data_IF_551462835490
#
_entry.id   IF_551462835490
#
_cell.length_a   1.000
_cell.length_b   1.000
_cell.length_c   1.000
_cell.angle_alpha   90.00
_cell.angle_beta   90.00
_cell.angle_gamma   90.00
#
_symmetry.space_group_name_H-M   'P 1'
#
loop_
_entity.id
_entity.type
_entity.pdbx_description
1 polymer ?
#
# COMPACT_ATOMS: atom_id res chain seq x y z
N UNK A 1 12.04 -2.21 -20.63
CA UNK A 1 12.96 -2.37 -20.09
C UNK A 1 12.97 -3.92 -20.75
N UNK A 2 13.80 -4.79 -21.31
CA UNK A 2 13.91 -5.82 -21.71
C UNK A 2 15.11 -6.52 -20.64
N UNK A 3 14.42 -7.68 -20.40
CA UNK A 3 15.07 -8.90 -19.05
C UNK A 3 15.22 -10.15 -19.88
N UNK A 4 16.24 -10.53 -19.24
CA UNK A 4 16.42 -12.13 -19.41
C UNK A 4 16.81 -12.77 -18.39
N UNK A 5 16.54 -14.67 -18.61
CA UNK A 5 17.14 -15.04 -17.12
C UNK A 5 18.45 -14.71 -16.83
N UNK A 6 19.33 -14.23 -17.54
CA UNK A 6 20.63 -14.23 -17.08
C UNK A 6 20.85 -12.99 -16.68
N UNK A 7 19.98 -11.93 -16.78
CA UNK A 7 19.89 -10.41 -16.32
C UNK A 7 19.60 -10.09 -14.93
N UNK A 8 18.77 -11.72 -14.10
CA UNK A 8 17.95 -11.41 -13.04
C UNK A 8 19.23 -12.33 -11.62
N UNK A 9 19.75 -11.18 -11.37
CA UNK A 9 20.56 -11.53 -10.51
C UNK A 9 20.58 -10.35 -9.11
N UNK A 10 20.69 -11.21 -7.87
CA UNK A 10 20.22 -10.43 -6.64
C UNK A 10 21.40 -10.87 -5.43
N UNK A 11 21.23 -10.52 -4.18
CA UNK A 11 22.04 -10.59 -3.25
C UNK A 11 21.06 -11.45 -2.61
N UNK A 12 22.00 -12.58 -1.60
CA UNK A 12 21.29 -12.97 -0.33
C UNK A 12 20.79 -12.41 0.99
N UNK A 13 21.30 -11.29 0.62
CA UNK A 13 20.75 -10.33 2.07
C UNK A 13 19.79 -9.40 1.28
N UNK A 14 18.97 -8.88 1.25
CA UNK A 14 18.14 -7.82 0.84
C UNK A 14 17.68 -6.23 1.85
N UNK A 15 17.64 -5.55 1.30
CA UNK A 15 17.58 -4.64 2.23
C UNK A 15 16.11 -3.40 2.09
N UNK A 16 15.04 -3.73 2.28
CA UNK A 16 13.66 -3.96 1.86
C UNK A 16 13.15 -2.27 2.21
N UNK A 17 12.24 -1.72 1.10
CA UNK A 17 11.79 -0.28 1.74
C UNK A 17 10.98 -0.41 2.71
N UNK A 18 10.88 0.89 3.69
CA UNK A 18 10.36 0.53 4.54
C UNK A 18 9.01 1.04 4.22
N UNK A 19 8.39 0.54 5.29
CA UNK A 19 6.47 0.19 4.67
C UNK A 19 5.74 1.58 4.55
N UNK A 20 5.29 1.91 3.08
CA UNK A 20 4.68 3.03 2.69
C UNK A 20 3.11 3.19 3.92
N UNK A 21 2.61 1.95 4.01
CA UNK A 21 1.22 2.07 4.73
C UNK A 21 1.65 2.34 6.55
N UNK A 22 2.59 2.20 6.90
CA UNK A 22 2.87 2.77 7.76
C UNK A 22 3.23 4.10 8.19
N UNK A 23 4.43 4.16 7.41
CA UNK A 23 5.32 5.78 6.90
C UNK A 23 4.46 6.65 6.39
N UNK A 24 2.99 6.86 5.83
CA UNK A 24 2.31 6.98 5.50
C UNK A 24 1.06 7.68 6.42
N UNK A 25 0.97 6.60 7.73
CA UNK A 25 0.12 6.87 9.03
C UNK A 25 1.08 7.38 10.03
N UNK A 26 2.08 7.25 10.66
CA UNK A 26 3.20 7.91 11.09
C UNK A 26 3.12 9.68 10.34
N UNK A 27 3.27 9.74 9.02
CA UNK A 27 2.91 11.32 8.98
C UNK A 27 1.74 12.36 9.19
N UNK A 28 0.85 11.31 8.86
CA UNK A 28 -0.26 11.91 9.43
C UNK A 28 -0.51 12.26 10.88
N UNK A 29 0.23 11.17 12.01
CA UNK A 29 0.36 11.49 13.30
C UNK A 29 0.78 12.97 13.68
N UNK A 30 2.22 12.52 13.19
CA UNK A 30 2.86 13.29 13.46
C UNK A 30 2.17 15.10 12.92
N UNK A 31 1.67 15.06 11.84
CA UNK A 31 0.95 16.36 11.40
C UNK A 31 -0.24 16.49 12.40
N UNK A 32 -1.15 15.74 12.82
CA UNK A 32 -2.06 15.80 13.72
C UNK A 32 -1.30 16.07 15.36
N UNK A 33 -0.03 15.84 15.88
CA UNK A 33 0.38 16.44 17.03
C UNK A 33 1.11 17.37 16.78
N UNK A 34 1.82 18.22 15.49
CA UNK A 34 2.21 19.63 15.60
C UNK A 34 1.13 20.32 15.39
N UNK A 35 0.09 19.73 14.92
CA UNK A 35 -2.20 20.79 15.21
C UNK A 35 -2.05 20.74 16.33
N UNK A 36 -1.92 20.06 17.42
CA UNK A 36 -2.12 20.04 19.08
C UNK A 36 -1.13 21.41 19.15
N UNK A 37 0.00 20.82 19.19
CA UNK A 37 0.86 22.10 19.63
C UNK A 37 1.04 23.36 19.37
N UNK A 38 0.36 23.19 18.45
CA UNK A 38 -0.11 25.25 17.68
C UNK A 38 -0.67 25.24 18.83
N UNK A 39 -2.05 24.96 18.58
CA UNK A 39 -3.22 25.80 19.56
C UNK A 39 -2.62 25.75 20.99
N UNK A 40 -2.34 25.04 21.53
CA UNK A 40 -1.69 25.44 22.46
C UNK A 40 -0.12 26.50 22.70
N UNK A 41 0.32 26.72 22.17
CA UNK A 41 1.72 27.68 22.00
C UNK A 41 1.17 28.69 21.25
N UNK A 42 -0.17 29.97 22.12
CA UNK A 42 -0.53 31.15 21.75
C UNK A 42 0.97 32.38 21.28
N UNK A 43 2.13 31.50 21.18
CA UNK A 43 3.65 32.44 20.48
C UNK A 43 4.57 31.37 20.69
N UNK A 44 5.05 30.76 19.59
CA UNK A 44 6.29 30.17 19.07
C UNK A 44 6.42 29.96 17.66
N UNK A 45 7.50 30.61 17.03
CA UNK A 45 7.65 30.22 15.39
C UNK A 45 7.84 28.31 15.62
N UNK A 46 6.97 27.81 14.43
CA UNK A 46 7.60 26.70 14.17
C UNK A 46 9.26 26.42 13.63
N UNK A 47 9.64 26.09 14.37
CA UNK A 47 10.77 24.92 14.10
C UNK A 47 9.92 24.28 12.34
N UNK A 48 10.94 24.14 11.44
CA UNK A 48 10.52 24.26 10.24
C UNK A 48 10.64 22.33 10.18
N UNK A 49 9.98 21.77 9.60
CA UNK A 49 9.89 19.86 9.76
C UNK A 49 11.22 19.72 9.10
N UNK A 50 12.46 20.23 8.87
CA UNK A 50 13.94 20.22 8.33
C UNK A 50 14.51 19.29 10.05
N UNK A 51 13.76 20.06 11.46
CA UNK A 51 14.29 19.96 12.49
C UNK A 51 13.73 18.19 13.18
N UNK A 52 12.80 17.65 12.45
CA UNK A 52 12.25 16.32 12.83
C UNK A 52 13.40 15.53 12.17
N UNK A 53 14.17 14.55 13.20
CA UNK A 53 14.84 13.46 12.98
C UNK A 53 14.58 12.38 12.32
N UNK A 54 13.23 12.17 11.71
CA UNK A 54 12.35 11.65 10.61
C UNK A 54 12.91 12.02 9.34
N UNK A 55 13.60 13.34 9.46
CA UNK A 55 13.84 13.47 7.86
C UNK A 55 15.72 13.23 7.52
N UNK A 56 16.15 13.26 8.50
CA UNK A 56 17.65 13.17 8.62
C UNK A 56 18.36 11.95 8.31
N UNK A 57 17.82 10.78 8.25
CA UNK A 57 18.05 9.71 7.41
C UNK A 57 16.92 8.89 6.66
N UNK A 58 17.11 8.73 5.27
CA UNK A 58 16.37 7.99 4.31
C UNK A 58 15.52 6.75 5.15
N UNK A 59 16.90 6.76 5.99
CA UNK A 59 15.97 4.82 6.66
C UNK A 59 14.88 5.01 7.64
N UNK A 60 14.83 6.23 7.99
CA UNK A 60 13.12 6.41 8.47
C UNK A 60 11.37 5.77 8.27
N UNK A 61 11.17 6.84 6.98
CA UNK A 61 10.72 6.37 6.45
C UNK A 61 10.43 5.77 4.80
N UNK A 62 9.26 5.40 4.52
CA UNK A 62 8.97 4.99 3.04
C UNK A 62 9.49 6.15 1.76
N UNK A 63 10.80 5.58 0.80
CA UNK A 63 11.02 6.87 -0.17
C UNK A 63 10.01 6.09 -1.52
N UNK A 64 8.62 6.48 -1.37
CA UNK A 64 7.93 5.77 -2.23
C UNK A 64 7.39 6.88 -2.31
N UNK A 65 6.80 7.95 -3.79
CA UNK A 65 5.93 8.55 -4.56
C UNK A 65 5.16 8.88 -3.63
N UNK A 66 4.12 7.79 -3.01
CA UNK A 66 3.24 8.44 -2.35
C UNK A 66 3.34 8.22 -1.21
N UNK A 67 4.32 8.04 -0.51
CA UNK A 67 4.72 8.70 0.80
C UNK A 67 5.32 10.23 0.47
N UNK A 68 6.42 10.46 -0.40
CA UNK A 68 7.06 11.91 -0.44
C UNK A 68 5.74 13.03 -1.45
N UNK A 69 4.83 12.33 -1.82
CA UNK A 69 3.84 13.67 -2.00
C UNK A 69 2.78 13.61 -0.61
N UNK A 70 2.57 12.93 0.11
CA UNK A 70 1.93 13.71 0.92
C UNK A 70 2.49 14.03 1.90
N UNK A 71 4.49 13.36 2.06
CA UNK A 71 4.99 14.78 3.03
C UNK A 71 4.69 16.08 2.15
N UNK A 72 5.00 16.32 1.09
CA UNK A 72 4.95 17.43 0.45
C UNK A 72 3.75 18.14 0.61
N UNK A 73 2.33 17.69 0.69
CA UNK A 73 1.43 18.19 0.60
C UNK A 73 1.36 18.83 2.21
N UNK A 74 1.47 18.18 3.23
CA UNK A 74 1.61 18.33 4.48
C UNK A 74 2.67 19.28 4.90
N UNK A 75 3.53 19.91 4.07
CA UNK A 75 4.82 20.68 4.63
C UNK A 75 4.31 21.93 3.97
N UNK A 76 3.31 22.37 3.41
CA UNK A 76 2.43 22.99 2.49
C UNK A 76 2.13 24.17 3.79
N UNK A 77 2.62 25.33 3.46
CA UNK A 77 1.57 26.40 4.83
C UNK A 77 0.61 27.10 4.68
N UNK A 78 -0.30 26.81 4.89
CA UNK A 78 -2.07 27.71 4.78
C UNK A 78 -2.23 28.57 5.84
N UNK A 79 -1.10 28.88 6.82
CA UNK A 79 -2.09 30.30 7.68
C UNK A 79 -2.18 31.18 7.53
N UNK A 80 -1.63 31.07 6.01
CA UNK A 80 -1.79 32.92 5.58
C UNK A 80 -3.12 32.69 4.48
N UNK A 81 -3.91 32.06 4.07
CA UNK A 81 -4.59 31.41 3.14
C UNK A 81 -5.87 32.91 3.16
N UNK A 82 -6.35 33.52 2.40
CA UNK A 82 -7.73 34.26 2.00
C UNK A 82 -9.12 33.74 2.31
N UNK A 83 -9.93 34.08 2.84
CA UNK A 83 -11.37 33.32 2.50
C UNK A 83 -11.82 32.66 1.16
N UNK A 84 -10.92 33.55 0.06
CA UNK A 84 -11.26 33.16 -1.07
C UNK A 84 -10.57 32.37 -2.16
N UNK A 85 -9.58 32.37 -1.31
CA UNK A 85 -8.15 31.35 -1.93
C UNK A 85 -9.04 30.18 -2.22
N UNK A 86 -8.59 29.22 -2.85
CA UNK A 86 -8.43 27.97 -3.50
C UNK A 86 -7.49 27.58 -4.03
N UNK A 87 -7.41 26.31 -2.73
CA UNK A 87 -5.65 25.45 -2.85
C UNK A 87 -6.20 24.48 -3.62
N UNK A 88 -5.30 24.22 -5.04
CA UNK A 88 -5.43 22.43 -5.75
C UNK A 88 -4.44 21.68 -4.93
N UNK A 89 -4.89 20.36 -4.75
CA UNK A 89 -4.00 19.42 -4.14
C UNK A 89 -4.24 18.00 -5.13
N UNK A 90 -2.54 17.95 -6.08
CA UNK A 90 -2.99 17.02 -6.97
C UNK A 90 -2.36 15.81 -5.83
N UNK A 91 -2.95 14.81 -5.72
CA UNK A 91 -2.84 13.58 -5.14
C UNK A 91 -2.43 12.52 -6.36
N UNK A 92 -1.98 12.84 -7.59
CA UNK A 92 -1.69 11.92 -8.60
C UNK A 92 -2.44 10.78 -8.74
N UNK A 93 -1.68 9.11 -8.30
CA UNK A 93 -3.10 7.98 -8.28
C UNK A 93 -2.50 7.36 -7.22
N UNK A 94 -2.36 8.28 -6.08
CA UNK A 94 -1.57 7.54 -4.96
C UNK A 94 -3.20 8.23 -3.81
N UNK A 95 -4.03 6.69 -3.50
CA UNK A 95 -5.23 6.78 -2.65
C UNK A 95 -5.10 6.77 -1.57
N UNK A 96 -3.87 6.21 -1.26
CA UNK A 96 -3.84 7.19 0.78
C UNK A 96 -4.00 8.27 0.78
N UNK A 97 -2.81 8.95 -0.48
CA UNK A 97 -2.61 10.77 0.03
C UNK A 97 -3.86 10.99 0.12
N UNK A 98 -4.87 11.33 -0.99
CA UNK A 98 -6.16 11.74 -1.36
C UNK A 98 -7.05 11.86 0.11
N UNK A 99 -7.09 10.53 0.46
CA UNK A 99 -8.14 10.32 1.64
C UNK A 99 -7.49 10.67 2.88
N UNK A 100 -6.70 10.81 2.90
CA UNK A 100 -5.79 11.09 4.04
C UNK A 100 -5.89 12.77 4.27
N UNK A 101 -5.62 13.18 3.06
CA UNK A 101 -5.60 14.79 3.19
C UNK A 101 -7.48 15.07 2.70
N UNK A 102 -7.75 14.18 2.63
CA UNK A 102 -9.48 14.70 2.48
C UNK A 102 -10.06 15.10 4.42
N UNK A 103 -9.48 14.57 5.23
CA UNK A 103 -9.61 14.44 6.33
C UNK A 103 -8.87 15.42 6.79
N UNK A 104 -7.84 15.80 6.83
CA UNK A 104 -7.05 16.72 7.34
C UNK A 104 -7.34 17.92 6.80
N UNK A 105 -7.41 18.30 5.70
CA UNK A 105 -7.88 20.01 5.40
C UNK A 105 -9.08 19.75 5.57
N UNK A 106 -10.19 18.93 5.90
CA UNK A 106 -11.47 19.37 6.79
C UNK A 106 -11.37 19.85 8.04
N UNK A 107 -10.35 20.08 8.40
CA UNK A 107 -9.89 20.60 9.32
C UNK A 107 -9.09 21.78 9.49
N UNK A 108 -8.56 22.29 8.34
CA UNK A 108 -8.15 23.69 8.07
C UNK A 108 -8.87 24.84 7.84
N UNK A 109 -8.47 25.91 7.98
CA UNK A 109 -9.61 26.83 7.45
C UNK A 109 -9.35 27.10 5.83
N UNK A 110 -9.75 27.00 5.11
CA UNK A 110 -9.39 27.72 3.59
C UNK A 110 -10.57 26.62 2.95
N UNK A 111 -10.50 26.87 1.54
CA UNK A 111 -10.62 25.96 0.26
C UNK A 111 -10.35 25.51 -0.40
N UNK A 112 -10.00 24.14 -0.44
CA UNK A 112 -9.29 23.03 -1.20
C UNK A 112 -10.19 22.29 -2.25
N UNK A 113 -9.22 21.98 -3.30
CA UNK A 113 -9.50 20.99 -4.54
C UNK A 113 -8.76 19.66 -4.50
N UNK A 114 -9.17 18.70 -4.18
CA UNK A 114 -8.07 17.78 -4.18
C UNK A 114 -8.79 17.01 -5.66
N UNK A 115 -7.88 16.54 -6.34
CA UNK A 115 -7.91 15.82 -7.47
C UNK A 115 -6.48 14.63 -8.02
N UNK A 116 -6.49 14.19 -9.12
CA UNK A 116 -5.45 13.44 -9.14
C UNK A 116 -5.42 12.96 -10.50
N UNK A 117 -5.08 11.97 -10.83
CA UNK A 117 -4.75 11.16 -12.53
C UNK A 117 -5.85 10.82 -12.70
N UNK A 118 -6.56 10.74 -13.87
CA UNK A 118 -7.44 9.86 -14.60
C UNK A 118 -8.11 9.03 -14.20
N UNK A 119 -7.32 7.72 -13.65
CA UNK A 119 -7.30 6.42 -12.57
C UNK A 119 -7.73 6.93 -11.50
N UNK A 120 -7.38 7.90 -11.01
CA UNK A 120 -7.78 8.43 -9.23
C UNK A 120 -9.57 8.55 -9.83
N UNK A 121 -9.52 10.05 -10.22
CA UNK A 121 -10.97 10.49 -10.58
C UNK A 121 -12.09 8.79 -10.71
N UNK A 122 -11.50 7.67 -11.04
CA UNK A 122 -12.48 6.78 -11.32
C UNK A 122 -12.59 5.80 -9.99
N UNK A 123 -11.87 5.96 -9.05
CA UNK A 123 -12.00 5.28 -7.49
C UNK A 123 -12.67 6.47 -6.26
N UNK A 124 -13.76 5.44 -6.00
CA UNK A 124 -15.12 6.00 -5.18
C UNK A 124 -14.30 6.81 -3.77
N UNK A 125 -14.65 8.10 -3.31
CA UNK A 125 -14.66 8.24 -2.24
C UNK A 125 -15.91 8.73 -1.58
N UNK A 126 -17.43 8.27 -2.13
CA UNK A 126 -18.16 8.49 -1.26
C UNK A 126 -18.48 8.54 0.33
N UNK A 127 -18.20 7.38 0.52
CA UNK A 127 -18.40 6.90 2.14
C UNK A 127 -17.57 7.95 3.32
N UNK A 128 -16.22 8.37 2.52
CA UNK A 128 -15.96 9.00 3.02
C UNK A 128 -16.31 10.39 2.89
N UNK A 129 -17.11 11.38 1.81
CA UNK A 129 -17.23 12.59 1.71
C UNK A 129 -18.78 12.05 2.73
N UNK A 130 -19.53 11.25 2.28
CA UNK A 130 -20.63 11.52 3.24
C UNK A 130 -20.36 11.63 5.00
N UNK A 131 -19.27 10.86 5.05
CA UNK A 131 -18.89 10.95 6.58
C UNK A 131 -18.40 12.28 7.10
N UNK A 132 -17.88 13.28 6.29
CA UNK A 132 -17.70 14.25 6.71
C UNK A 132 -18.52 15.45 6.52
N UNK A 133 -19.05 14.94 5.93
CA UNK A 133 -20.81 16.12 5.68
C UNK A 133 -21.79 15.76 6.61
N UNK A 134 -21.66 14.51 7.01
CA UNK A 134 -22.21 13.97 8.43
C UNK A 134 -21.72 14.93 9.75
N UNK A 135 -20.20 15.15 9.58
CA UNK A 135 -19.81 15.79 10.95
C UNK A 135 -19.85 17.51 10.68
N UNK A 136 -19.98 18.16 9.38
CA UNK A 136 -20.62 19.50 9.02
C UNK A 136 -19.79 20.26 8.34
N UNK A 137 -19.06 19.42 7.52
CA UNK A 137 -17.78 19.91 6.56
C UNK A 137 -18.74 19.82 4.88
N UNK A 138 -18.43 21.00 4.12
CA UNK A 138 -19.13 21.37 3.14
C UNK A 138 -18.20 20.86 2.24
N UNK A 139 -18.66 19.69 1.47
CA UNK A 139 -18.12 19.07 0.35
C UNK A 139 -18.99 18.90 -0.90
N UNK A 140 -18.32 19.80 -2.36
CA UNK A 140 -18.49 19.71 -3.31
C UNK A 140 -18.12 18.64 -4.29
N UNK A 141 -18.71 17.45 -5.02
CA UNK A 141 -18.24 16.91 -6.37
C UNK A 141 -18.45 17.70 -7.33
N UNK A 142 -16.55 17.96 -8.38
CA UNK A 142 -16.62 18.83 -9.03
C UNK A 142 -17.07 18.34 -10.88
N UNK A 143 -16.78 16.82 -10.95
CA UNK A 143 -17.08 16.54 -12.08
C UNK A 143 -18.25 15.03 -11.71
N UNK A 144 -17.80 14.03 -11.30
CA UNK A 144 -19.09 13.34 -11.17
C UNK A 144 -18.90 12.81 -9.99
N UNK A 145 -20.25 12.56 -9.30
CA UNK A 145 -20.75 12.04 -8.27
C UNK A 145 -20.10 11.05 -7.72
N UNK A 146 -19.66 10.78 -6.44
CA UNK A 146 -19.05 9.75 -5.76
C UNK A 146 -17.47 9.72 -5.83
N UNK A 147 -16.98 10.56 -6.91
CA UNK A 147 -15.16 10.65 -7.13
C UNK A 147 -15.22 11.95 -7.23
N UNK A 148 -13.44 11.67 -7.88
CA UNK A 148 -12.79 13.09 -7.72
C UNK A 148 -12.82 13.65 -8.90
N UNK A 149 -12.46 15.20 -8.80
CA UNK A 149 -12.07 16.17 -7.88
C UNK A 149 -13.30 16.28 -7.13
N UNK A 150 -12.86 16.85 -6.09
CA UNK A 150 -13.77 17.32 -4.76
C UNK A 150 -13.54 18.89 -4.40
N UNK A 151 -14.57 19.28 -4.12
CA UNK A 151 -14.21 20.69 -3.29
C UNK A 151 -14.17 20.76 -1.86
N UNK A 152 -13.53 21.29 -0.87
CA UNK A 152 -13.72 20.93 0.67
C UNK A 152 -13.75 22.38 1.01
N UNK A 153 -14.75 22.96 1.38
CA UNK A 153 -14.41 23.86 2.61
C UNK A 153 -14.45 23.58 4.23
N UNK A 154 -13.26 23.35 4.66
CA UNK A 154 -13.06 23.15 5.71
C UNK A 154 -13.52 24.14 7.04
N UNK A 155 -13.05 23.29 8.30
CA UNK A 155 -13.82 24.11 9.30
C UNK A 155 -13.73 23.39 10.30
N UNK A 156 -14.43 23.39 11.67
CA UNK A 156 -14.57 23.02 13.11
C UNK A 156 -15.57 21.41 12.94
N UNK A 157 -14.73 20.38 13.16
CA UNK A 157 -15.12 19.11 13.47
C UNK A 157 -15.42 18.69 15.28
N UNK A 158 -16.26 18.74 15.65
CA UNK A 158 -16.49 18.36 17.22
C UNK A 158 -16.77 16.91 17.00
N UNK A 159 -16.79 15.82 16.31
CA UNK A 159 -16.67 14.86 16.41
C UNK A 159 -17.65 13.77 16.55
N UNK A 160 -18.28 12.62 17.37
CA UNK A 160 -19.45 12.45 18.38
C UNK A 160 -19.52 10.45 17.13
N UNK A 161 -20.85 10.35 17.11
CA UNK A 161 -21.10 8.89 16.53
C UNK A 161 -20.78 9.29 14.98
N UNK A 162 -20.53 8.33 14.18
CA UNK A 162 -20.65 7.78 13.24
C UNK A 162 -20.51 6.58 12.80
N UNK A 163 -21.35 5.89 11.43
CA UNK A 163 -21.53 4.95 10.65
C UNK A 163 -20.55 5.00 9.08
N UNK A 164 -19.35 4.32 8.63
CA UNK A 164 -19.05 4.16 7.67
C UNK A 164 -18.59 2.62 7.38
N UNK A 165 -18.63 2.83 5.42
CA UNK A 165 -18.98 1.77 4.86
C UNK A 165 -16.94 1.49 4.51
N UNK A 166 -16.76 0.21 4.75
CA UNK A 166 -15.55 -0.20 4.75
C UNK A 166 -15.16 -0.80 3.61
N UNK A 167 -16.37 -1.30 3.02
CA UNK A 167 -16.52 -2.52 2.12
C UNK A 167 -15.07 -2.15 0.77
N UNK A 168 -14.82 -1.31 0.26
CA UNK A 168 -14.64 -0.55 -0.71
C UNK A 168 -12.95 -0.11 -0.55
N UNK A 169 -12.55 0.30 0.61
CA UNK A 169 -11.32 0.74 1.54
C UNK A 169 -11.54 1.14 3.09
N UNK A 170 -10.68 0.22 3.70
CA UNK A 170 -10.67 0.48 5.06
C UNK A 170 -9.82 1.95 5.62
N UNK A 171 -9.06 2.59 4.27
CA UNK A 171 -8.79 3.91 4.69
C UNK A 171 -9.45 4.96 4.66
N UNK A 172 -10.98 4.93 4.73
CA UNK A 172 -11.65 5.82 4.94
C UNK A 172 -11.77 6.07 6.73
N UNK A 173 -11.95 4.57 6.97
CA UNK A 173 -11.71 4.60 8.42
C UNK A 173 -10.34 5.26 8.98
N UNK A 174 -9.60 4.46 8.42
CA UNK A 174 -7.58 5.11 9.08
C UNK A 174 -7.84 6.57 9.20
N UNK A 175 -8.24 7.01 8.09
CA UNK A 175 -8.01 8.49 7.76
C UNK A 175 -9.18 9.32 9.24
N UNK A 176 -10.65 8.95 9.04
CA UNK A 176 -11.06 9.59 10.27
C UNK A 176 -10.74 9.24 11.73
N UNK A 177 -10.02 7.76 12.15
CA UNK A 177 -9.57 7.31 12.80
C UNK A 177 -8.13 8.33 13.45
N UNK A 178 -7.34 8.71 12.39
CA UNK A 178 -5.97 9.28 12.86
C UNK A 178 -6.54 10.72 13.27
N UNK A 179 -7.93 11.29 12.64
CA UNK A 179 -7.64 12.66 13.20
C UNK A 179 -8.61 12.58 14.37
N UNK A 180 -9.05 11.88 14.77
CA UNK A 180 -10.16 11.55 16.05
C UNK A 180 -9.95 12.83 17.21
N UNK A 181 -8.98 11.98 17.38
CA UNK A 181 -7.79 12.60 19.36
C UNK A 181 -8.14 13.91 19.04
N UNK A 182 -8.55 14.80 17.81
CA UNK A 182 -7.82 16.13 17.48
C UNK A 182 -9.86 17.16 18.17
N UNK A 183 -10.94 16.13 18.19
CA UNK A 183 -11.57 16.51 18.02
C UNK A 183 -12.49 16.66 19.18
N UNK A 184 -13.93 17.55 19.28
CA UNK A 184 -13.73 17.56 21.27
C UNK A 184 -14.20 16.67 21.50
N UNK A 185 -15.39 15.42 21.09
CA UNK A 185 -16.53 14.74 21.22
C UNK A 185 -15.61 13.46 21.01
N UNK A 186 -14.26 13.02 20.69
CA UNK A 186 -13.50 12.32 19.74
C UNK A 186 -14.18 11.65 19.10
N UNK A 187 -14.36 10.05 18.58
CA UNK A 187 -15.13 9.14 17.70
C UNK A 187 -15.99 8.09 18.28
N UNK A 188 -17.36 7.61 18.31
CA UNK A 188 -17.62 6.45 17.99
C UNK A 188 -18.01 6.21 16.82
N UNK A 189 -16.78 5.28 16.20
CA UNK A 189 -17.05 4.76 15.29
C UNK A 189 -17.72 3.18 14.57
N UNK A 190 -18.77 3.37 14.10
CA UNK A 190 -19.17 1.84 13.34
C UNK A 190 -18.72 1.24 12.26
N UNK A 191 -18.37 0.17 11.71
CA UNK A 191 -17.91 -0.23 10.54
C UNK A 191 -19.02 -0.93 10.31
N UNK A 192 -19.12 -0.67 9.27
CA UNK A 192 -20.44 -1.45 7.95
C UNK A 192 -20.28 -2.10 6.36
N UNK A 193 -20.99 -2.43 6.24
CA UNK A 193 -20.76 -3.29 4.81
C UNK A 193 -19.15 -4.95 5.26
N UNK A 194 -18.86 -5.37 3.75
CA UNK A 194 -18.24 -6.16 3.92
C UNK A 194 -16.66 -5.85 4.88
N UNK A 195 -16.08 -6.26 6.15
CA UNK A 195 -15.00 -6.21 6.66
C UNK A 195 -13.65 -6.59 6.08
N UNK A 196 -13.28 -5.91 4.94
CA UNK A 196 -12.20 -5.84 4.23
C UNK A 196 -11.14 -4.87 4.40
N UNK A 197 -9.40 -5.96 4.74
CA UNK A 197 -8.89 -4.79 4.63
C UNK A 197 -8.45 -4.95 6.37
N UNK A 198 -8.93 -5.49 6.88
CA UNK A 198 -9.20 -5.23 8.47
C UNK A 198 -7.78 -4.78 9.63
N UNK A 199 -6.77 -5.55 8.77
CA UNK A 199 -5.63 -5.28 9.50
C UNK A 199 -5.05 -3.82 9.13
N UNK A 200 -5.39 -3.17 8.64
CA UNK A 200 -4.89 -2.60 8.16
C UNK A 200 -5.61 -0.76 8.83
N UNK A 201 -6.39 -1.16 9.28
CA UNK A 201 -7.83 -0.88 10.66
C UNK A 201 -6.48 -1.09 12.15
N UNK A 202 -6.55 -2.48 12.17
CA UNK A 202 -5.86 -2.43 13.25
C UNK A 202 -4.78 -1.97 13.35
N UNK A 203 -3.67 -1.86 12.32
CA UNK A 203 -2.18 -1.27 11.78
C UNK A 203 -2.62 -0.19 12.55
N UNK A 204 -3.59 0.84 11.87
CA UNK A 204 -4.10 2.73 12.41
C UNK A 204 -4.01 2.45 13.72
N UNK A 205 -4.86 1.74 14.08
CA UNK A 205 -5.50 1.61 15.90
C UNK A 205 -3.97 1.46 16.53
N UNK A 206 -3.05 0.53 16.57
CA UNK A 206 -2.19 0.10 17.06
C UNK A 206 -0.79 1.11 17.12
N UNK A 207 -0.77 1.77 15.80
CA UNK A 207 0.19 3.29 16.19
C UNK A 207 -0.26 4.54 16.89
N UNK A 208 -1.46 4.65 16.73
CA UNK A 208 -2.08 5.17 17.52
C UNK A 208 -2.25 5.27 19.26
N UNK A 209 -2.76 3.98 19.73
CA UNK A 209 -1.87 3.32 21.06
C UNK A 209 -0.62 3.44 21.03
N UNK A 210 0.12 3.17 20.21
CA UNK A 210 1.93 3.20 20.35
C UNK A 210 2.01 4.80 21.03
N UNK A 211 1.51 5.99 20.40
CA UNK A 211 1.65 7.16 20.50
C UNK A 211 0.75 7.45 21.35
N UNK A 212 0.28 7.11 22.47
CA UNK A 212 -0.32 7.36 23.79
C UNK A 212 -2.20 8.09 23.58
N UNK A 213 -2.78 7.26 22.34
CA UNK A 213 -3.81 7.86 22.27
C UNK A 213 -4.76 7.10 22.79
N UNK A 214 -5.67 7.00 23.72
CA UNK A 214 -6.90 5.72 23.93
C UNK A 214 -8.08 5.73 22.95
N UNK A 215 -7.72 4.13 22.34
CA UNK A 215 -8.78 3.30 21.23
C UNK A 215 -9.28 2.24 21.74
N UNK A 216 -10.57 2.25 21.48
CA UNK A 216 -11.41 0.90 22.44
C UNK A 216 -11.83 0.16 21.03
N UNK A 217 -11.64 -1.29 20.71
CA UNK A 217 -12.58 -1.72 19.87
C UNK A 217 -12.78 -3.08 20.56
N UNK A 218 -14.20 -2.99 19.65
CA UNK A 218 -15.53 -3.84 20.34
C UNK A 218 -15.99 -4.27 18.51
N UNK A 219 -15.97 -5.15 18.21
CA UNK A 219 -16.06 -6.04 16.36
C UNK A 219 -15.85 -5.08 16.02
N UNK A 220 -17.09 -4.37 15.33
CA UNK A 220 -16.91 -3.30 14.60
C UNK A 220 -17.01 -1.98 14.71
N UNK A 221 -16.99 -1.83 16.36
CA UNK A 221 -17.21 -0.32 16.65
C UNK A 221 -15.89 -0.09 17.65
N UNK A 222 -15.36 0.83 17.45
CA UNK A 222 -14.36 1.61 17.47
C UNK A 222 -14.20 2.99 18.27
N UNK A 223 -13.98 3.27 19.48
CA UNK A 223 -14.43 4.33 20.06
C UNK A 223 -12.68 5.19 20.20
N UNK A 224 -12.45 6.33 19.84
CA UNK A 224 -11.24 7.13 19.97
C UNK A 224 -11.94 8.32 21.06
N UNK A 225 -11.35 8.33 21.93
CA UNK A 225 -11.48 9.21 23.10
C UNK A 225 -10.59 10.77 22.69
N UNK A 226 -11.14 11.87 22.65
CA UNK A 226 -10.60 13.20 22.81
C UNK A 226 -9.30 12.98 23.52
N UNK A 227 -7.48 12.60 22.72
CA UNK A 227 -6.30 12.49 23.19
C UNK A 227 -5.56 13.76 22.75
N UNK A 228 -4.19 13.70 23.29
CA UNK A 228 -3.00 14.13 22.87
C UNK A 228 -1.90 13.34 22.66
N UNK A 229 -1.51 13.26 21.01
CA UNK A 229 -0.57 12.97 21.16
C UNK A 229 0.44 13.11 21.12
N UNK A 230 1.44 11.61 21.64
CA UNK A 230 2.31 11.75 22.43
C UNK A 230 4.17 11.23 21.31
N UNK A 231 4.49 12.06 20.68
CA UNK A 231 5.45 11.69 19.69
C UNK A 231 6.54 11.08 20.18
N UNK A 232 6.73 9.89 20.39
CA UNK A 232 7.83 8.95 19.96
C UNK A 232 8.78 8.99 18.85
N UNK A 233 9.87 8.25 18.56
CA UNK A 233 10.35 7.58 17.65
C UNK A 233 9.95 6.50 16.73
N UNK A 234 9.37 6.68 15.84
CA UNK A 234 8.55 5.50 15.45
C UNK A 234 9.66 4.94 14.58
N UNK A 235 9.68 3.76 14.91
CA UNK A 235 10.84 2.69 13.85
C UNK A 235 9.56 2.20 12.91
N UNK A 236 9.66 2.41 11.57
CA UNK A 236 8.98 1.79 10.19
C UNK A 236 9.54 0.54 10.33
N UNK A 237 9.14 -0.29 9.88
CA UNK A 237 9.25 -1.57 9.64
C UNK A 237 9.49 -1.59 7.74
N UNK A 238 10.62 -2.57 8.08
CA UNK A 238 10.68 -3.02 6.28
C UNK A 238 8.76 -3.82 6.00
N UNK A 239 8.58 -3.15 4.60
CA UNK A 239 7.54 -3.55 3.91
C UNK A 239 7.22 -5.01 3.57
N UNK A 240 6.25 -5.30 4.34
CA UNK A 240 5.98 -6.65 3.73
C UNK A 240 5.17 -7.13 2.49
N UNK A 241 4.83 -6.03 2.21
CA UNK A 241 4.18 -6.18 0.26
C UNK A 241 5.24 -6.03 -0.57
N UNK A 242 6.58 -5.62 -0.07
CA UNK A 242 7.53 -5.65 -1.05
C UNK A 242 8.29 -6.62 -0.75
N UNK A 243 8.51 -7.56 0.58
CA UNK A 243 8.64 -8.45 1.10
C UNK A 243 8.18 -10.25 -0.10
N UNK A 244 6.76 -9.61 -0.33
CA UNK A 244 6.29 -10.56 -1.12
C UNK A 244 6.67 -11.09 -2.65
N UNK A 245 7.38 -9.96 -3.22
CA UNK A 245 7.84 -10.26 -4.51
C UNK A 245 9.21 -10.84 -3.98
N UNK A 246 10.02 -10.72 -3.09
CA UNK A 246 10.94 -11.90 -2.60
C UNK A 246 11.16 -12.94 -2.58
N UNK A 247 9.76 -13.30 -1.97
CA UNK A 247 9.19 -14.85 -2.05
C UNK A 247 9.29 -15.26 -3.10
N UNK A 248 8.38 -14.77 -4.01
CA UNK A 248 7.97 -15.24 -5.15
C UNK A 248 9.47 -15.31 -6.37
N UNK A 249 10.50 -14.05 -5.82
CA UNK A 249 11.59 -13.95 -6.86
C UNK A 249 12.73 -15.51 -6.32
N UNK A 250 12.42 -15.45 -4.74
CA UNK A 250 13.08 -16.87 -4.30
C UNK A 250 12.37 -17.88 -4.65
N UNK A 251 11.12 -18.28 -4.75
CA UNK A 251 10.10 -19.54 -5.71
C UNK A 251 11.04 -19.93 -7.36
N UNK A 252 10.67 -18.32 -7.73
CA UNK A 252 10.77 -18.73 -9.31
C UNK A 252 12.93 -19.07 -9.22
N UNK A 253 13.39 -18.74 -8.47
CA UNK A 253 14.64 -18.80 -9.07
C UNK A 253 15.65 -20.02 -8.74
N UNK A 254 16.82 -20.11 -8.27
CA UNK A 254 17.82 -21.32 -8.28
C UNK A 254 18.35 -21.33 -7.17
N UNK A 255 18.04 -19.87 -6.37
CA UNK A 255 19.19 -20.16 -5.27
C UNK A 255 17.43 -20.53 -3.95
N UNK A 256 18.62 -20.96 -3.09
CA UNK A 256 18.15 -21.79 -2.01
C UNK A 256 17.37 -20.89 -0.64
N UNK A 257 17.90 -20.39 -0.31
CA UNK A 257 17.73 -19.29 0.51
C UNK A 257 17.88 -17.41 0.22
N UNK A 258 16.92 -16.51 0.90
CA UNK A 258 17.67 -15.23 0.60
C UNK A 258 17.15 -14.37 2.44
N UNK A 259 17.99 -13.67 2.85
CA UNK A 259 17.89 -12.96 3.90
C UNK A 259 16.88 -11.52 3.80
N UNK A 260 16.07 -11.38 4.46
CA UNK A 260 15.53 -9.52 4.41
C UNK A 260 15.59 -9.37 5.72
N UNK A 261 16.73 -8.48 5.53
CA UNK A 261 16.81 -7.88 6.32
C UNK A 261 16.03 -6.63 7.17
N UNK A 262 15.68 -6.60 8.79
CA UNK A 262 15.37 -5.93 9.78
C UNK A 262 13.37 -6.39 9.85
N UNK A 263 13.17 -7.55 8.55
CA UNK A 263 12.02 -7.55 8.92
C UNK A 263 11.25 -8.46 10.22
N UNK A 264 10.45 -8.11 10.26
CA UNK A 264 9.74 -8.96 11.60
C UNK A 264 8.75 -9.60 11.17
N UNK A 265 8.88 -11.07 11.65
CA UNK A 265 8.21 -11.99 11.31
C UNK A 265 6.76 -11.64 12.10
N UNK A 266 6.71 -11.28 13.26
CA UNK A 266 5.34 -10.82 13.91
C UNK A 266 4.86 -9.27 13.54
N UNK A 267 5.28 -8.82 12.35
CA UNK A 267 4.87 -8.01 11.54
C UNK A 267 2.68 -7.75 12.34
N UNK A 268 2.32 -6.64 12.61
CA UNK A 268 1.32 -6.06 12.37
C UNK A 268 0.65 -5.60 10.75
N UNK A 269 1.77 -5.58 9.65
CA UNK A 269 1.31 -5.71 8.40
C UNK A 269 0.58 -6.84 8.16
N UNK A 270 -0.40 -6.52 6.98
CA UNK A 270 -1.79 -7.10 6.64
C UNK A 270 -0.98 -8.25 5.37
N UNK A 271 0.01 -8.05 4.88
CA UNK A 271 0.75 -8.58 4.00
C UNK A 271 2.18 -9.40 4.89
N UNK A 272 2.24 -9.64 5.90
CA UNK A 272 2.57 -10.64 6.83
C UNK A 272 2.38 -11.98 6.25
N UNK A 273 1.47 -12.08 5.87
CA UNK A 273 0.70 -13.41 5.84
C UNK A 273 1.50 -13.92 4.90
N UNK A 274 2.34 -13.37 3.79
CA UNK A 274 3.02 -14.05 3.02
C UNK A 274 3.47 -15.18 3.29
N UNK A 275 4.17 -14.99 4.33
CA UNK A 275 5.05 -16.11 4.76
C UNK A 275 4.15 -17.37 5.03
N UNK A 276 2.57 -17.14 4.99
CA UNK A 276 2.05 -18.55 5.60
C UNK A 276 1.79 -19.15 3.91
N UNK A 277 1.07 -18.01 3.08
CA UNK A 277 0.78 -18.44 1.48
C UNK A 277 1.88 -18.96 0.73
N UNK A 278 2.57 -18.48 0.83
CA UNK A 278 4.00 -19.22 0.25
C UNK A 278 4.57 -20.17 1.09
N UNK A 279 4.50 -20.86 2.08
CA UNK A 279 4.94 -21.80 2.77
C UNK A 279 4.39 -22.90 2.13
N UNK A 280 3.10 -23.01 1.22
CA UNK A 280 2.19 -23.97 0.33
C UNK A 280 3.04 -23.78 -0.90
N UNK A 281 3.58 -23.09 -1.14
CA UNK A 281 4.30 -22.70 -1.91
C UNK A 281 6.01 -22.82 -2.37
N UNK A 282 5.91 -24.02 -1.45
CA UNK A 282 7.38 -24.43 -0.77
C UNK A 282 8.78 -23.38 -0.54
N UNK A 283 8.44 -22.39 0.31
CA UNK A 283 9.15 -21.75 1.01
C UNK A 283 8.73 -21.06 2.19
N UNK A 284 9.71 -21.94 3.30
CA UNK A 284 9.86 -21.53 4.74
C UNK A 284 10.21 -20.51 4.98
N UNK A 285 9.99 -19.91 5.83
CA UNK A 285 10.14 -18.47 6.82
C UNK A 285 10.65 -18.71 8.48
N UNK A 286 12.10 -18.38 8.57
CA UNK A 286 12.14 -18.48 9.75
C UNK A 286 12.99 -16.98 10.51
N UNK A 287 12.34 -16.59 11.70
CA UNK A 287 13.69 -15.64 12.97
C UNK A 287 14.53 -15.88 12.43
N UNK A 288 16.08 -14.84 12.35
CA UNK A 288 17.10 -14.35 11.77
C UNK A 288 17.59 -13.79 12.55
N UNK A 289 19.02 -13.46 13.27
CA UNK A 289 19.28 -11.97 13.57
C UNK A 289 19.30 -10.84 12.97
N UNK A 290 18.38 -9.97 13.36
CA UNK A 290 18.09 -8.47 12.91
C UNK A 290 17.07 -9.01 11.64
N UNK A 291 16.46 -9.87 11.47
CA UNK A 291 15.26 -9.73 10.20
C UNK A 291 15.10 -11.82 9.98
N UNK A 292 14.80 -11.81 9.09
CA UNK A 292 14.01 -13.06 8.70
C UNK A 292 14.68 -13.44 7.06
N UNK A 293 15.28 -14.99 7.18
CA UNK A 293 15.68 -16.03 6.39
C UNK A 293 14.09 -16.49 5.89
N UNK A 294 14.04 -16.72 4.34
CA UNK A 294 13.22 -17.28 3.70
C UNK A 294 14.60 -18.70 2.90
N UNK A 295 13.62 -19.91 2.99
CA UNK A 295 14.18 -20.83 2.29
C UNK A 295 13.61 -21.62 1.36
N UNK A 296 13.95 -22.10 0.51
CA UNK A 296 13.34 -23.26 -0.33
C UNK A 296 13.27 -24.75 0.11
N UNK A 297 12.12 -25.09 0.06
CA UNK A 297 11.83 -26.67 0.50
C UNK A 297 11.81 -27.06 -0.62
N UNK A 298 11.52 -28.91 -0.62
CA UNK A 298 10.79 -30.02 -1.53
C UNK A 298 9.99 -29.83 -1.68
N UNK A 299 9.46 -29.10 -0.87
CA UNK A 299 7.62 -29.45 -0.54
C UNK A 299 7.14 -28.22 -1.13
N UNK A 300 6.13 -27.97 -2.40
CA UNK A 300 5.38 -27.53 -3.03
C UNK A 300 4.35 -28.19 -3.11
N UNK A 301 3.16 -27.24 -3.01
CA UNK A 301 1.55 -27.79 -3.25
C UNK A 301 1.18 -27.84 -5.10
N UNK A 302 0.34 -28.63 -5.36
CA UNK A 302 -0.27 -28.63 -6.83
C UNK A 302 -0.99 -28.00 -7.19
N UNK A 303 -1.58 -27.43 -5.89
CA UNK A 303 -2.79 -26.83 -6.04
C UNK A 303 -3.19 -25.47 -5.00
N UNK A 304 -3.11 -23.96 -4.69
CA UNK A 304 -3.29 -23.73 -3.53
C UNK A 304 -4.63 -22.86 -3.62
N UNK A 305 -5.50 -22.79 -2.36
CA UNK A 305 -6.35 -22.05 -1.96
C UNK A 305 -5.91 -20.83 -1.40
N UNK A 306 -6.35 -19.39 -1.71
CA UNK A 306 -6.01 -18.15 -0.80
C UNK A 306 -7.12 -17.45 -1.32
N UNK A 307 -7.38 -16.78 0.50
CA UNK A 307 -8.58 -15.69 0.27
C UNK A 307 -7.68 -14.46 0.62
N UNK A 308 -7.83 -13.28 -0.39
CA UNK A 308 -6.90 -12.04 -0.60
C UNK A 308 -7.93 -10.91 0.00
N UNK A 309 -8.87 -11.32 1.15
CA UNK A 309 -10.02 -10.35 1.62
C UNK A 309 -9.00 -9.20 2.43
N UNK A 310 -8.48 -9.42 3.06
CA UNK A 310 -7.28 -8.77 3.83
C UNK A 310 -5.93 -8.40 3.54
N UNK A 311 -4.98 -8.63 2.28
CA UNK A 311 -4.14 -8.72 2.10
C UNK A 311 -3.93 -8.92 0.31
N UNK A 312 -5.25 -7.92 -0.34
CA UNK A 312 -4.98 -7.87 -1.35
C UNK A 312 -3.57 -7.10 -2.45
N UNK A 313 -3.17 -6.81 -1.81
CA UNK A 313 -1.81 -6.63 -2.60
C UNK A 313 -0.82 -7.32 -2.83
N UNK A 314 -0.37 -8.50 -2.27
CA UNK A 314 0.13 -9.38 -2.46
C UNK A 314 -0.07 -10.62 -3.88
N UNK A 315 -1.38 -10.14 -4.29
CA UNK A 315 -2.24 -11.33 -5.15
C UNK A 315 -1.38 -11.45 -6.46
N UNK A 316 -0.66 -10.17 -7.01
CA UNK A 316 0.12 -10.46 -8.68
C UNK A 316 0.77 -11.01 -8.20
N UNK A 317 1.98 -11.15 -6.82
CA UNK A 317 3.24 -11.98 -6.57
C UNK A 317 2.92 -13.33 -6.50
N UNK A 318 1.84 -13.75 -5.78
CA UNK A 318 0.76 -14.93 -4.95
C UNK A 318 0.97 -15.52 -6.51
N UNK A 319 0.08 -14.92 -7.68
CA UNK A 319 -0.38 -15.60 -9.06
C UNK A 319 0.50 -15.62 -9.85
N UNK A 320 1.67 -14.92 -9.67
CA UNK A 320 2.68 -15.20 -10.53
C UNK A 320 3.51 -16.20 -10.38
N UNK A 321 3.77 -16.30 -9.07
CA UNK A 321 4.77 -17.21 -7.98
C UNK A 321 3.88 -19.00 -8.70
N UNK A 322 2.20 -18.84 -8.67
CA UNK A 322 1.86 -20.20 -8.96
C UNK A 322 1.90 -20.00 -10.63
N UNK A 323 1.80 -19.22 -11.29
CA UNK A 323 2.14 -19.34 -12.65
C UNK A 323 3.73 -19.55 -13.05
N UNK A 324 4.66 -19.40 -12.72
CA UNK A 324 5.98 -19.91 -12.32
C UNK A 324 6.41 -21.20 -12.37
N UNK A 325 5.45 -21.83 -11.44
CA UNK A 325 5.73 -22.68 -10.72
C UNK A 325 5.01 -23.51 -11.42
N UNK A 326 3.99 -23.32 -12.08
CA UNK A 326 2.70 -24.20 -12.76
C UNK A 326 1.80 -24.76 -11.59
N UNK A 327 1.64 -24.23 -10.58
CA UNK A 327 0.65 -24.37 -9.52
C UNK A 327 -0.89 -23.82 -9.59
N UNK A 328 -1.56 -24.91 -9.71
CA UNK A 328 -3.14 -24.41 -10.17
C UNK A 328 -3.47 -24.16 -9.06
N UNK A 329 -4.78 -23.44 -8.86
CA UNK A 329 -5.44 -22.12 -8.00
C UNK A 329 -6.85 -21.66 -8.01
N UNK A 330 -7.44 -21.61 -7.05
CA UNK A 330 -8.50 -20.79 -6.39
C UNK A 330 -8.57 -19.68 -5.34
N UNK A 331 -8.67 -18.16 -5.47
CA UNK A 331 -8.31 -17.10 -5.46
C UNK A 331 -9.69 -16.77 -4.75
N UNK A 332 -9.80 -16.29 -4.00
CA UNK A 332 -11.01 -15.70 -3.07
C UNK A 332 -10.72 -14.05 -2.44
N UNK A 333 -11.85 -13.12 -2.09
CA UNK A 333 -11.46 -11.99 -1.86
C UNK A 333 -11.08 -10.61 -2.74
N UNK A 334 -11.62 -10.41 -3.89
CA UNK A 334 -11.08 -10.41 -5.03
C UNK A 334 -11.48 -8.82 -5.65
N UNK A 335 -12.84 -9.04 -4.93
CA UNK A 335 -13.65 -7.99 -5.24
C UNK A 335 -12.99 -6.44 -5.57
N UNK A 336 -12.18 -5.97 -4.69
CA UNK A 336 -12.03 -4.55 -4.28
C UNK A 336 -10.43 -5.16 -5.38
N UNK A 337 -9.54 -5.64 -6.08
CA UNK A 337 -8.90 -5.40 -6.93
C UNK A 337 -9.21 -4.82 -8.24
N UNK A 338 -10.63 -4.38 -8.45
CA UNK A 338 -11.35 -4.12 -9.63
C UNK A 338 -10.69 -2.43 -9.32
N UNK A 339 -10.43 -1.78 -8.56
CA UNK A 339 -10.57 -0.48 -7.86
C UNK A 339 -9.06 -0.12 -7.34
N UNK A 340 -8.59 -0.66 -7.73
CA UNK A 340 -6.79 -0.57 -7.06
C UNK A 340 -6.55 0.71 -8.05
N UNK A 341 -4.73 0.69 -8.07
CA UNK A 341 -3.87 1.12 -9.65
C UNK A 341 -4.74 1.09 -10.34
N UNK A 342 -4.41 -0.09 -10.20
CA UNK A 342 -5.19 -0.93 -12.11
C UNK A 342 -6.87 -1.88 -11.53
N UNK A 343 -7.15 -2.53 -12.70
CA UNK A 343 -8.07 -3.98 -12.06
C UNK A 343 -6.72 -4.77 -12.15
N UNK A 344 -6.31 -5.02 -10.78
CA UNK A 344 -4.96 -6.02 -10.84
C UNK A 344 -5.56 -7.31 -10.83
N UNK A 345 -7.06 -7.73 -11.05
CA UNK A 345 -7.57 -9.07 -11.50
C UNK A 345 -7.27 -9.36 -12.88
N UNK A 346 -8.17 -8.47 -13.56
CA UNK A 346 -8.03 -8.54 -15.30
C UNK A 346 -6.80 -7.93 -15.96
N UNK A 347 -5.56 -7.27 -15.40
CA UNK A 347 -4.30 -7.13 -15.25
C UNK A 347 -3.59 -8.46 -15.46
N UNK A 348 -3.60 -9.35 -14.17
CA UNK A 348 -3.08 -10.45 -14.06
C UNK A 348 -3.15 -11.32 -15.49
N UNK A 349 -4.93 -11.60 -15.45
CA UNK A 349 -5.53 -12.58 -16.05
C UNK A 349 -5.24 -12.57 -17.68
N UNK A 350 -4.80 -11.17 -18.23
CA UNK A 350 -4.96 -10.97 -19.50
C UNK A 350 -3.13 -11.13 -19.66
N UNK A 351 -2.18 -10.58 -18.75
CA UNK A 351 -0.69 -10.81 -19.27
C UNK A 351 -0.21 -12.33 -18.73
N UNK A 352 -0.57 -13.06 -17.97
CA UNK A 352 -0.72 -14.36 -17.63
C UNK A 352 -1.37 -15.47 -18.55
N UNK A 353 -2.40 -14.87 -19.56
CA UNK A 353 -2.75 -15.85 -20.65
C UNK A 353 -1.69 -15.74 -21.57
N UNK A 354 -0.85 -15.10 -21.54
CA UNK A 354 0.21 -15.11 -22.71
C UNK A 354 1.04 -16.27 -22.94
N UNK A 355 1.28 -16.62 -21.47
CA UNK A 355 1.99 -17.71 -21.34
C UNK A 355 1.20 -19.20 -20.74
N UNK A 356 -0.15 -19.19 -21.68
CA UNK A 356 -1.33 -20.37 -21.69
C UNK A 356 -1.61 -20.40 -20.22
N UNK A 357 -1.48 -19.39 -19.32
CA UNK A 357 -2.73 -19.82 -18.29
C UNK A 357 -4.17 -19.83 -18.44
N UNK A 358 -4.90 -20.68 -17.89
CA UNK A 358 -6.22 -20.92 -18.03
C UNK A 358 -6.76 -20.17 -17.18
N UNK A 359 -8.12 -18.82 -16.98
CA UNK A 359 -8.84 -18.24 -15.89
C UNK A 359 -10.16 -18.59 -16.22
N UNK A 360 -10.91 -18.98 -14.69
CA UNK A 360 -12.33 -19.24 -14.87
C UNK A 360 -12.56 -18.62 -13.83
N UNK A 361 -13.26 -16.91 -14.30
CA UNK A 361 -14.12 -15.93 -13.65
C UNK A 361 -15.45 -16.65 -13.09
N UNK A 362 -14.64 -17.05 -12.41
CA UNK A 362 -16.25 -17.76 -11.41
C UNK A 362 -17.29 -16.94 -11.15
N UNK A 363 -16.88 -15.68 -10.06
CA UNK A 363 -17.46 -14.35 -9.41
C UNK A 363 -16.98 -13.00 -9.36
N UNK A 364 -17.14 -12.03 -9.65
CA UNK A 364 -16.77 -11.29 -9.16
C UNK A 364 -15.35 -11.21 -8.35
N UNK A 365 -15.75 -12.23 -6.91
CA UNK A 365 -14.99 -12.27 -6.06
C UNK A 365 -14.21 -14.21 -5.85
N UNK A 366 -13.83 -14.48 -7.19
CA UNK A 366 -13.53 -15.81 -7.14
C UNK A 366 -12.51 -16.19 -8.34
N UNK A 367 -11.59 -16.48 -8.52
CA UNK A 367 -11.02 -16.59 -9.85
C UNK A 367 -10.43 -18.13 -9.69
N UNK A 368 -10.63 -19.01 -10.80
CA UNK A 368 -9.82 -20.14 -10.80
C UNK A 368 -8.14 -20.26 -11.73
N UNK A 369 -7.27 -20.62 -11.78
CA UNK A 369 -5.96 -20.61 -12.53
C UNK A 369 -5.95 -22.33 -12.80
N UNK A 370 -5.57 -22.50 -14.12
CA UNK A 370 -5.36 -23.38 -14.66
C UNK A 370 -3.41 -23.07 -14.99
N UNK A 371 -2.71 -23.46 -14.75
CA UNK A 371 -1.34 -23.69 -15.19
C UNK A 371 -1.18 -25.10 -16.89
N UNK A 372 -0.96 -24.44 -18.22
CA UNK A 372 -0.25 -25.15 -18.65
C UNK A 372 0.78 -26.41 -17.99
N UNK A 373 0.78 -27.22 -18.82
CA UNK A 373 2.02 -28.55 -18.49
C UNK A 373 3.66 -28.18 -18.66
N UNK A 374 3.66 -27.25 -19.22
CA UNK A 374 4.54 -26.62 -19.76
C UNK A 374 4.86 -25.33 -20.07
N UNK A 375 5.52 -24.24 -19.51
CA UNK A 375 5.41 -23.02 -19.71
C UNK A 375 6.28 -22.29 -21.63
N UNK A 376 5.49 -21.64 -22.00
CA UNK A 376 6.29 -21.30 -23.02
C UNK A 376 7.63 -20.82 -23.05
N UNK A 377 8.40 -21.00 -23.94
CA UNK A 377 9.66 -20.16 -23.69
C UNK A 377 10.37 -19.46 -24.51
N UNK A 378 11.03 -17.86 -24.37
CA UNK A 378 10.89 -17.23 -25.55
C UNK A 378 12.71 -16.54 -25.01
N UNK A 379 12.93 -16.71 -26.45
CA UNK A 379 14.03 -16.56 -27.18
C UNK A 379 14.49 -14.99 -26.99
N UNK A 380 15.60 -14.41 -27.37
CA UNK A 380 16.24 -13.31 -27.45
C UNK A 380 15.56 -12.58 -28.93
N UNK A 381 15.28 -13.63 -29.64
CA UNK A 381 14.29 -12.71 -30.73
C UNK A 381 12.62 -12.75 -30.70
N UNK A 382 12.51 -13.25 -29.15
CA UNK A 382 10.64 -13.66 -29.57
C UNK A 382 11.18 -13.13 -28.22
N UNK A 383 10.76 -11.61 -27.40
CA UNK A 383 10.13 -11.38 -26.06
C UNK A 383 8.89 -11.70 -25.86
N UNK A 384 8.49 -12.22 -24.60
CA UNK A 384 6.98 -11.65 -24.11
C UNK A 384 6.83 -10.45 -23.98
N UNK A 385 5.96 -9.75 -24.71
CA UNK A 385 6.22 -8.16 -23.69
C UNK A 385 4.80 -8.11 -22.67
N UNK A 386 4.90 -7.88 -21.79
CA UNK A 386 4.05 -7.63 -20.65
C UNK A 386 3.45 -5.67 -21.11
N UNK A 387 2.29 -5.68 -20.25
CA UNK A 387 1.39 -4.19 -19.90
C UNK A 387 1.90 -4.35 -18.26
N UNK A 388 2.26 -3.31 -17.86
CA UNK A 388 2.31 -3.09 -16.04
C UNK A 388 0.85 -2.28 -15.71
N UNK A 389 0.15 -1.77 -16.66
CA UNK A 389 -1.46 -1.11 -16.70
C UNK A 389 -0.93 0.15 -15.59
N UNK A 390 0.16 0.43 -16.09
CA UNK A 390 0.75 1.70 -14.74
C UNK A 390 0.37 1.50 -13.30
N UNK A 391 0.55 0.20 -13.25
CA UNK A 391 0.72 -0.68 -12.03
C UNK A 391 1.71 -0.89 -11.32
N UNK A 392 2.19 -0.47 -10.19
CA UNK A 392 3.83 -1.27 -9.53
C UNK A 392 3.98 -2.43 -9.50
N UNK A 393 2.64 -2.82 -8.70
CA UNK A 393 2.68 -4.47 -7.90
C UNK A 393 2.65 -5.63 -9.39
N UNK A 394 2.12 -5.03 -10.77
CA UNK A 394 1.74 -5.89 -11.60
C UNK A 394 3.26 -6.10 -12.67
N UNK A 395 4.51 -5.06 -12.33
CA UNK A 395 5.61 -4.61 -13.14
C UNK A 395 6.46 -5.70 -11.96
N UNK A 396 6.63 -5.33 -11.00
CA UNK A 396 7.22 -6.16 -10.13
C UNK A 396 6.89 -7.65 -9.59
N UNK A 397 6.07 -7.66 -9.95
CA UNK A 397 5.25 -9.60 -10.14
C UNK A 397 5.39 -10.28 -11.41
N UNK A 398 5.74 -9.41 -13.03
CA UNK A 398 5.43 -10.44 -14.28
C UNK A 398 7.22 -10.32 -14.47
N UNK A 399 8.04 -9.46 -13.94
CA UNK A 399 9.00 -9.42 -14.17
C UNK A 399 9.78 -10.43 -14.16
N UNK A 400 10.12 -11.04 -12.77
CA UNK A 400 10.76 -12.37 -12.07
C UNK A 400 10.12 -13.68 -13.16
N UNK A 401 9.11 -13.43 -13.73
CA UNK A 401 8.77 -14.62 -14.82
C UNK A 401 9.58 -15.45 -15.59
N UNK A 402 10.36 -14.08 -16.28
CA UNK A 402 12.03 -14.14 -16.64
C UNK A 402 12.59 -15.39 -16.78
N UNK A 403 12.96 -15.92 -15.24
CA UNK A 403 13.44 -16.79 -14.80
C UNK A 403 13.07 -17.99 -15.18
N UNK A 404 11.70 -17.93 -15.73
CA UNK A 404 11.22 -19.62 -15.85
C UNK A 404 10.43 -19.42 -17.55
N UNK A 405 10.44 -18.41 -18.47
CA UNK A 405 9.59 -18.45 -19.80
C UNK A 405 10.94 -17.97 -20.56
N UNK A 406 11.98 -17.17 -20.11
CA UNK A 406 12.99 -16.77 -20.88
C UNK A 406 12.98 -14.65 -21.23
N UNK A 407 12.89 -14.45 -22.24
CA UNK A 407 13.33 -13.20 -22.38
C UNK A 407 11.82 -12.48 -22.59
N UNK A 408 11.59 -11.73 -21.18
CA UNK A 408 10.48 -10.53 -21.52
C UNK A 408 10.72 -9.29 -21.65
N UNK A 409 9.83 -8.50 -21.97
CA UNK A 409 9.34 -6.79 -22.39
C UNK A 409 9.02 -6.07 -21.42
N UNK A 410 8.97 -5.32 -20.88
CA UNK A 410 8.09 -4.49 -19.71
C UNK A 410 8.41 -3.39 -20.14
N UNK A 411 7.06 -2.74 -20.54
CA UNK A 411 7.71 -1.46 -20.71
C UNK A 411 6.78 0.07 -19.28
N UNK A 412 7.65 0.69 -19.38
CA UNK A 412 6.95 1.97 -17.80
C UNK A 412 7.96 1.09 -17.25
N UNK A 413 9.24 0.93 -16.94
CA UNK A 413 9.15 -0.41 -15.33
C UNK A 413 9.54 0.80 -14.36
N UNK A 414 9.40 2.10 -14.59
CA UNK A 414 10.01 3.32 -13.44
C UNK A 414 8.50 3.32 -12.52
N UNK A 415 7.54 2.93 -12.82
CA UNK A 415 6.49 2.81 -12.18
C UNK A 415 6.32 2.15 -10.44
N UNK A 416 7.06 1.41 -10.50
CA UNK A 416 7.77 0.77 -9.25
C UNK A 416 8.55 2.05 -8.24
N UNK A 417 8.53 3.06 -8.61
CA UNK A 417 9.14 3.77 -7.82
C UNK A 417 7.58 4.37 -6.72
N UNK A 418 6.44 4.23 -6.96
CA UNK A 418 5.43 4.05 -6.10
C UNK A 418 5.46 4.04 -5.31
N UNK A 419 6.34 2.51 -4.93
CA UNK A 419 6.44 1.51 -3.59
C UNK A 419 7.92 0.76 -3.13
N UNK A 420 8.48 0.52 -4.37
CA UNK A 420 9.81 -0.07 -4.01
C UNK A 420 10.71 0.53 -5.44
N UNK A 421 11.01 2.29 -5.29
CA UNK A 421 11.73 2.64 -6.39
C UNK A 421 12.87 1.53 -6.73
N UNK A 422 13.75 1.30 -5.72
CA UNK A 422 14.88 0.26 -6.44
C UNK A 422 14.91 -1.32 -6.10
N UNK A 423 14.12 -1.82 -6.67
CA UNK A 423 13.18 -2.94 -7.27
C UNK A 423 14.08 -3.61 -8.34
N UNK A 424 14.17 -3.01 -9.22
CA UNK A 424 15.17 -3.16 -10.65
C UNK A 424 16.62 -2.92 -9.99
N UNK A 425 16.78 -2.26 -9.88
CA UNK A 425 18.41 -2.39 -9.01
C UNK A 425 18.81 -3.36 -8.23
N UNK A 426 17.75 -3.94 -7.21
CA UNK A 426 18.21 -5.01 -6.52
C UNK A 426 18.00 -5.94 -7.24
N UNK A 427 17.58 -6.80 -8.60
CA UNK A 427 17.64 -7.58 -9.15
C UNK A 427 18.89 -7.32 -10.09
N UNK A 428 19.59 -6.57 -10.42
CA UNK A 428 20.88 -6.29 -11.32
C UNK A 428 22.15 -6.68 -10.80
N UNK A 429 22.11 -5.68 -9.47
CA UNK A 429 23.33 -5.71 -8.29
C UNK A 429 24.40 -6.51 -8.37
N UNK A 430 24.06 -7.92 -9.73
CA UNK A 430 25.33 -9.09 -9.57
C UNK A 430 26.23 -8.54 -11.19
N UNK A 431 26.26 -7.62 -11.75
CA UNK A 431 26.81 -7.30 -12.75
C UNK A 431 28.12 -6.42 -12.46
N UNK A 432 28.50 -5.74 -11.24
CA UNK A 432 29.74 -5.33 -10.93
C UNK A 432 30.96 -5.57 -10.06
N UNK A 433 30.29 -6.78 -9.56
CA UNK A 433 31.74 -6.94 -8.88
C UNK A 433 32.14 -8.16 -9.12
N UNK A 434 32.47 -8.79 -10.45
CA UNK A 434 33.06 -9.76 -11.25
C UNK A 434 33.95 -9.26 -12.51
N UNK A 435 33.46 -7.69 -12.33
CA UNK A 435 34.88 -6.86 -13.54
C UNK A 435 35.90 -6.37 -12.93
N UNK A 436 36.41 -7.21 -12.08
CA UNK A 436 37.28 -6.39 -11.62
C UNK A 436 38.72 -7.71 -11.63
#
# INVERSE_FOLDING_TARGET
>A
MRVSPLNISFNSEIDLPRSKSESNRALMIMHYWKTQRHKDAKTQRVEDFETLRLCDSSTLISTSDDTVLLLRHLSLDFSHLSDNEVIELDCANAGTVLRFLMTAVSMMNGTFVLTGSERMKQRPVKPLVDALRSLGISIDYLEKEAYPPIKIKGGEIKGGNLEISVEQSSQFASSLLLAAPLWEKGLSLTLTGNLSSMPYIDMTINMMKYVGVDVERNDRKIIVKPSRYRFDDFVIEPDWSAAAFWYEILALSDKSQIFLKDLKIDSLQADAVTKDVFKSLGIETTTADKGVMIRKTDSCEKYLTFDFTHSPDIFPAVVAACAGLQVDAEFSGLKNLSIKESDRKKAMMNELSKLKVVFEDVSDDVLRMRCPERLPYFSEEEYVTFDNYKDHRIAMALVPLAMKVGHVEMENPEVVSKSYPMFFESLSRKGAENAK
#
